data_IF_132089855386
#
_entry.id   IF_132089855386
#
_cell.length_a   1.000
_cell.length_b   1.000
_cell.length_c   1.000
_cell.angle_alpha   90.00
_cell.angle_beta   90.00
_cell.angle_gamma   90.00
#
_symmetry.space_group_name_H-M   'P 1'
#
loop_
_entity.id
_entity.type
_entity.pdbx_description
1 polymer ?
#
# COMPACT_ATOMS: atom_id res chain seq x y z
N UNK A 1 -19.65 -16.68 13.92
CA UNK A 1 -18.53 -16.09 14.20
C UNK A 1 -17.57 -16.41 15.12
N UNK A 2 -16.77 -16.31 15.19
CA UNK A 2 -15.72 -17.00 16.38
C UNK A 2 -15.56 -15.62 17.29
N UNK A 3 -15.97 -14.44 17.13
CA UNK A 3 -15.88 -13.12 17.90
C UNK A 3 -17.05 -12.91 18.63
N UNK A 4 -17.10 -11.97 19.67
CA UNK A 4 -17.64 -11.29 20.41
C UNK A 4 -18.22 -9.78 19.75
N UNK A 5 -19.65 -9.71 19.20
CA UNK A 5 -20.01 -8.59 18.58
C UNK A 5 -20.38 -7.44 19.65
N UNK A 6 -19.79 -6.44 19.49
CA UNK A 6 -20.01 -5.34 20.86
C UNK A 6 -20.44 -3.81 20.05
N UNK A 7 -21.10 -2.99 20.72
CA UNK A 7 -21.74 -1.55 19.85
C UNK A 7 -21.27 -0.95 21.05
N UNK A 8 -20.44 0.36 20.80
CA UNK A 8 -20.47 1.37 21.61
C UNK A 8 -20.08 2.64 21.01
N UNK A 9 -21.54 3.16 20.48
CA UNK A 9 -21.00 4.28 19.63
C UNK A 9 -20.23 5.59 20.00
N UNK A 10 -19.67 6.01 18.63
CA UNK A 10 -18.72 6.67 19.49
C UNK A 10 -19.17 8.63 19.05
N UNK A 11 -18.81 9.39 20.17
CA UNK A 11 -19.47 10.61 20.36
C UNK A 11 -19.83 11.63 18.99
N UNK A 12 -20.87 11.86 18.89
CA UNK A 12 -21.28 12.45 17.26
C UNK A 12 -20.82 13.34 16.76
N UNK A 13 -19.74 13.73 17.47
CA UNK A 13 -18.70 15.14 17.07
C UNK A 13 -17.28 14.20 16.31
N UNK A 14 -17.46 12.97 16.54
CA UNK A 14 -15.74 12.12 16.32
C UNK A 14 -16.32 11.67 15.00
N UNK A 15 -18.09 11.49 14.23
CA UNK A 15 -18.14 11.09 12.82
C UNK A 15 -19.14 12.21 11.76
N UNK A 16 -19.04 11.84 10.68
CA UNK A 16 -19.76 12.69 10.09
C UNK A 16 -21.55 12.28 9.82
N UNK A 17 -22.30 12.78 8.60
CA UNK A 17 -23.67 12.30 8.62
C UNK A 17 -23.97 11.59 8.04
N UNK A 18 -25.39 11.44 7.83
CA UNK A 18 -25.60 9.54 7.43
C UNK A 18 -25.21 9.44 6.11
N UNK A 19 -25.13 8.82 5.30
CA UNK A 19 -25.08 8.00 3.75
C UNK A 19 -25.09 7.15 3.83
N UNK A 20 -25.95 6.96 2.10
CA UNK A 20 -26.46 5.67 1.69
C UNK A 20 -25.44 4.50 1.88
N UNK A 21 -26.14 3.35 2.27
CA UNK A 21 -25.15 2.29 2.28
C UNK A 21 -25.08 2.02 0.98
N UNK A 22 -25.25 1.87 -0.12
CA UNK A 22 -24.70 2.27 -1.63
C UNK A 22 -24.24 3.03 -1.81
N UNK A 23 -23.54 3.86 -0.92
CA UNK A 23 -22.26 4.42 -1.42
C UNK A 23 -20.92 3.79 -0.92
N UNK A 24 -20.85 3.14 -0.13
CA UNK A 24 -19.99 1.98 0.25
C UNK A 24 -19.42 1.12 -0.94
N UNK A 25 -17.94 1.53 -1.63
CA UNK A 25 -17.41 0.82 -2.18
C UNK A 25 -16.14 0.24 -2.06
N UNK A 26 -15.89 0.92 -0.89
CA UNK A 26 -14.37 0.48 -0.25
C UNK A 26 -14.14 0.24 1.07
N UNK A 27 -13.44 -1.13 1.59
CA UNK A 27 -13.11 -2.00 2.80
C UNK A 27 -11.65 -1.39 3.06
N UNK A 28 -11.62 -0.58 4.45
CA UNK A 28 -9.89 0.05 4.32
C UNK A 28 -9.73 -0.39 5.86
N UNK A 29 -8.37 -1.19 5.39
CA UNK A 29 -7.77 -1.85 7.25
C UNK A 29 -6.65 -0.86 7.39
N UNK A 30 -6.58 -0.89 8.94
CA UNK A 30 -6.13 0.11 9.71
C UNK A 30 -5.54 -0.88 10.98
N UNK A 31 -4.69 -0.23 11.49
CA UNK A 31 -4.20 -0.63 12.83
C UNK A 31 -4.17 0.55 13.84
N UNK A 32 -4.12 0.13 15.35
CA UNK A 32 -3.96 1.22 15.92
C UNK A 32 -2.94 1.77 16.66
N UNK A 33 -2.45 1.85 16.27
CA UNK A 33 -0.53 2.11 16.37
C UNK A 33 -0.62 2.56 18.49
N UNK A 34 -1.54 1.49 19.12
CA UNK A 34 -1.64 1.97 20.37
C UNK A 34 -0.79 0.40 20.94
N UNK A 35 -0.23 0.75 22.45
CA UNK A 35 0.35 -1.03 22.17
C UNK A 35 -0.58 -1.12 23.82
N UNK A 36 -1.45 -2.72 23.29
CA UNK A 36 -1.96 -3.51 24.12
C UNK A 36 -2.91 -3.10 24.29
N UNK A 37 -3.65 -2.08 23.48
CA UNK A 37 -5.02 -2.03 23.16
C UNK A 37 -5.95 -2.65 22.94
N UNK A 38 -7.61 -2.50 23.35
CA UNK A 38 -8.81 -3.23 23.03
C UNK A 38 -9.46 -2.86 22.04
N UNK A 39 -10.53 -3.51 21.34
CA UNK A 39 -11.64 -3.12 20.94
C UNK A 39 -12.27 -2.32 21.43
N UNK A 40 -12.60 -2.61 22.93
CA UNK A 40 -13.39 -1.85 23.50
C UNK A 40 -13.49 -0.95 24.01
N UNK A 41 -11.79 -0.58 24.47
CA UNK A 41 -10.90 0.40 25.21
C UNK A 41 -10.91 1.56 23.99
N UNK A 42 -10.62 0.93 22.77
CA UNK A 42 -11.04 2.22 21.59
C UNK A 42 -12.69 2.98 21.73
N UNK A 43 -13.54 1.49 21.43
CA UNK A 43 -14.66 1.98 21.59
C UNK A 43 -15.17 3.23 22.44
N UNK A 44 -14.46 2.68 23.86
CA UNK A 44 -14.99 3.64 24.92
C UNK A 44 -14.43 5.27 24.70
N UNK A 45 -13.14 5.16 23.97
CA UNK A 45 -12.20 6.26 23.63
C UNK A 45 -12.75 6.88 23.23
N UNK A 46 -13.12 6.63 21.81
CA UNK A 46 -13.83 7.60 20.98
C UNK A 46 -15.39 8.28 21.39
N UNK A 47 -16.09 7.30 22.11
CA UNK A 47 -17.62 7.75 22.62
C UNK A 47 -17.23 8.85 24.23
N UNK A 48 -16.09 8.58 24.79
CA UNK A 48 -16.30 9.72 25.66
C UNK A 48 -15.01 10.98 25.44
N UNK A 49 -14.59 10.78 24.20
CA UNK A 49 -13.62 12.15 24.15
C UNK A 49 -14.18 12.64 22.42
N UNK A 50 -13.94 13.97 22.61
CA UNK A 50 -13.96 14.75 21.25
C UNK A 50 -12.40 14.25 20.59
N UNK A 51 -12.07 13.79 19.57
CA UNK A 51 -11.03 13.70 18.75
C UNK A 51 -11.12 13.87 17.32
N UNK A 52 -12.53 13.97 16.85
CA UNK A 52 -12.55 14.51 15.34
C UNK A 52 -11.89 13.32 14.35
N UNK A 53 -11.86 12.44 15.26
CA UNK A 53 -11.40 10.82 14.41
C UNK A 53 -12.36 9.69 14.62
N UNK A 54 -12.68 8.72 13.91
CA UNK A 54 -13.15 7.57 14.00
C UNK A 54 -13.22 6.17 13.00
N UNK A 55 -13.28 4.92 13.65
CA UNK A 55 -13.58 4.10 12.69
C UNK A 55 -14.74 3.70 12.83
N UNK A 56 -15.66 2.47 11.70
CA UNK A 56 -16.33 1.79 12.17
C UNK A 56 -16.19 0.62 12.95
N UNK A 57 -15.78 0.04 12.48
CA UNK A 57 -15.25 -1.55 13.95
C UNK A 57 -13.45 -0.63 14.57
N UNK A 58 -13.39 -1.63 15.40
CA UNK A 58 -12.54 -2.62 16.29
C UNK A 58 -12.09 -3.75 16.23
N UNK A 59 -11.07 -4.16 16.18
CA UNK A 59 -11.14 -5.67 16.55
C UNK A 59 -9.88 -5.98 16.89
N UNK A 60 -10.05 -6.92 18.11
CA UNK A 60 -9.24 -7.80 18.66
C UNK A 60 -9.19 -9.07 19.11
N UNK A 61 -8.20 -10.00 20.09
CA UNK A 61 -8.46 -11.27 20.35
C UNK A 61 -9.98 -11.87 20.15
N UNK A 62 -10.42 -11.69 21.01
CA UNK A 62 -12.22 -11.92 21.54
C UNK A 62 -13.17 -11.45 20.89
N UNK A 63 -13.43 -9.93 20.33
CA UNK A 63 -14.17 -9.19 20.05
C UNK A 63 -14.15 -7.89 18.88
N UNK A 64 -14.76 -7.90 18.62
CA UNK A 64 -15.50 -6.53 17.61
C UNK A 64 -16.37 -5.60 18.44
N UNK A 65 -15.69 -4.31 18.08
CA UNK A 65 -16.80 -3.66 18.89
C UNK A 65 -17.04 -2.65 17.50
N UNK A 66 -18.75 -2.29 17.08
CA UNK A 66 -18.72 -1.10 16.15
C UNK A 66 -19.38 0.09 16.93
N UNK A 67 -18.21 0.96 16.73
CA UNK A 67 -18.08 2.25 17.06
C UNK A 67 -18.67 3.57 15.92
N UNK A 68 -18.97 2.85 14.63
CA UNK A 68 -19.42 4.40 13.81
C UNK A 68 -20.97 3.01 13.27
N UNK A 69 -22.02 3.59 12.96
CA UNK A 69 -22.93 2.75 12.48
C UNK A 69 -22.42 2.66 10.95
N UNK A 70 -22.94 1.75 9.76
CA UNK A 70 -22.43 1.69 8.62
C UNK A 70 -23.20 2.67 7.91
N UNK A 71 -24.08 3.49 8.31
CA UNK A 71 -24.69 4.22 7.20
C UNK A 71 -24.29 5.80 7.62
N UNK A 72 -23.38 6.19 8.33
CA UNK A 72 -22.58 7.25 9.11
C UNK A 72 -21.15 7.03 8.46
N UNK A 73 -20.77 8.17 8.29
CA UNK A 73 -19.29 8.26 7.97
C UNK A 73 -18.43 8.78 8.93
N UNK A 74 -17.45 7.69 9.12
CA UNK A 74 -16.15 7.40 9.61
C UNK A 74 -15.27 7.94 9.57
N UNK A 75 -14.32 9.22 10.17
CA UNK A 75 -13.31 10.33 9.86
C UNK A 75 -12.14 9.22 9.98
N UNK A 76 -12.02 8.51 9.29
CA UNK A 76 -10.70 6.94 8.76
C UNK A 76 -9.31 7.64 8.04
N UNK A 77 -10.07 7.84 6.68
CA UNK A 77 -9.24 7.88 5.28
C UNK A 77 -8.71 8.63 5.13
N UNK A 78 -8.94 9.99 6.05
CA UNK A 78 -8.54 11.84 5.68
C UNK A 78 -7.22 11.73 5.82
N UNK A 79 -7.17 13.11 5.65
CA UNK A 79 -5.48 13.68 5.47
C UNK A 79 -4.60 14.19 4.39
N UNK A 80 -3.75 14.60 4.43
CA UNK A 80 -2.88 14.82 3.09
C UNK A 80 -2.41 13.67 3.09
N UNK A 81 -2.01 13.44 1.12
CA UNK A 81 -1.55 12.83 0.32
C UNK A 81 0.22 12.85 0.97
N UNK A 82 0.93 11.94 1.51
CA UNK A 82 2.10 11.88 2.21
C UNK A 82 3.07 11.77 1.11
N UNK A 83 2.73 11.17 0.07
CA UNK A 83 3.83 11.25 -1.11
C UNK A 83 3.16 12.10 -2.53
N UNK A 84 3.71 11.89 -3.29
CA UNK A 84 3.29 12.88 -5.08
C UNK A 84 1.98 12.60 -5.29
N UNK A 85 1.71 10.93 -5.17
CA UNK A 85 0.89 10.37 -5.91
C UNK A 85 -0.04 8.95 -5.38
N UNK A 86 -1.10 8.62 -4.43
CA UNK A 86 -1.79 7.56 -4.82
C UNK A 86 -2.80 7.40 -5.43
N UNK A 87 -2.88 6.09 -6.15
CA UNK A 87 -3.92 6.31 -6.86
C UNK A 87 -5.11 6.57 -6.50
N UNK A 88 -5.50 5.84 -5.17
CA UNK A 88 -6.69 5.90 -4.33
C UNK A 88 -7.21 7.55 -3.74
N UNK A 89 -6.23 8.37 -4.02
CA UNK A 89 -6.51 9.48 -2.98
C UNK A 89 -7.90 10.34 -3.61
N UNK A 90 -8.24 11.19 -2.84
CA UNK A 90 -9.48 11.74 -2.99
C UNK A 90 -10.66 10.52 -3.84
N UNK A 91 -9.92 9.36 -4.03
CA UNK A 91 -11.19 8.47 -4.92
C UNK A 91 -11.80 7.48 -3.75
N UNK A 92 -10.78 7.17 -2.96
CA UNK A 92 -11.59 6.27 -1.56
C UNK A 92 -11.55 7.56 -0.72
N UNK A 93 -12.78 7.63 -0.13
CA UNK A 93 -12.96 8.79 1.19
C UNK A 93 -13.68 8.30 2.63
N UNK A 94 -13.61 9.02 3.17
CA UNK A 94 -14.58 8.72 4.20
C UNK A 94 -16.12 8.02 3.82
N UNK A 95 -16.87 8.69 3.12
CA UNK A 95 -18.04 9.12 2.45
C UNK A 95 -18.21 7.59 1.87
N UNK A 96 -17.46 7.14 1.37
CA UNK A 96 -17.56 5.79 0.46
C UNK A 96 -16.36 4.36 0.75
N UNK A 97 -16.13 4.39 2.31
CA UNK A 97 -15.56 3.72 2.47
C UNK A 97 -15.90 2.95 4.12
N UNK A 98 -16.10 1.97 4.43
CA UNK A 98 -15.95 1.23 5.55
C UNK A 98 -14.31 0.98 6.27
N UNK A 99 -14.15 1.30 7.43
CA UNK A 99 -12.81 1.38 8.21
C UNK A 99 -12.72 0.10 9.16
N UNK A 100 -11.72 -0.84 9.41
CA UNK A 100 -11.66 -1.41 10.48
C UNK A 100 -10.25 -1.57 11.02
N UNK A 101 -10.03 -0.94 12.18
CA UNK A 101 -9.39 -0.64 13.18
C UNK A 101 -9.09 -2.02 13.76
N UNK A 102 -7.59 -2.96 13.40
CA UNK A 102 -7.16 -3.74 14.45
C UNK A 102 -6.15 -2.81 15.49
N UNK A 103 -6.40 -3.99 16.39
CA UNK A 103 -5.91 -3.64 17.99
C UNK A 103 -4.84 -4.31 17.81
N UNK A 104 -3.49 -3.47 18.36
CA UNK A 104 -2.30 -4.13 18.40
C UNK A 104 -1.28 -4.01 19.68
N UNK A 105 -0.10 -4.97 19.49
CA UNK A 105 0.97 -4.97 21.12
C UNK A 105 1.81 -4.82 20.26
N UNK A 106 2.65 -3.71 21.59
CA UNK A 106 4.46 -3.89 21.22
C UNK A 106 4.81 -5.32 21.43
N UNK A 107 5.29 -6.22 20.86
CA UNK A 107 6.48 -7.25 21.05
C UNK A 107 7.63 -7.46 20.37
N UNK A 108 8.65 -7.90 21.42
CA UNK A 108 9.83 -7.82 20.63
C UNK A 108 10.40 -6.96 19.89
N UNK A 109 9.88 -5.76 19.96
CA UNK A 109 10.41 -4.51 19.74
C UNK A 109 9.86 -4.22 18.47
N UNK A 110 8.72 -4.47 18.46
CA UNK A 110 7.91 -4.13 16.91
C UNK A 110 6.62 -4.55 17.24
N UNK A 111 6.05 -3.58 16.44
CA UNK A 111 4.14 -3.47 16.65
C UNK A 111 3.78 -4.82 15.39
N UNK A 112 2.58 -5.01 16.58
CA UNK A 112 2.57 -6.65 16.30
C UNK A 112 0.75 -7.26 16.10
N UNK A 113 -0.11 -7.16 15.27
CA UNK A 113 -1.61 -7.97 15.70
C UNK A 113 -1.39 -9.47 15.92
N UNK A 114 -1.83 -9.65 16.89
CA UNK A 114 -1.86 -11.04 17.16
C UNK A 114 -2.71 -11.34 15.69
N UNK A 115 -2.42 -13.10 16.19
CA UNK A 115 -3.00 -13.97 14.46
C UNK A 115 -4.63 -14.04 14.74
N UNK A 116 -4.89 -13.98 16.20
CA UNK A 116 -6.60 -13.72 16.51
C UNK A 116 -7.15 -12.73 16.11
N UNK A 117 -6.64 -11.45 16.17
CA UNK A 117 -7.01 -10.64 15.99
C UNK A 117 -7.16 -10.21 14.27
N UNK A 118 -5.94 -10.86 14.05
CA UNK A 118 -6.10 -10.44 12.30
C UNK A 118 -7.53 -11.72 11.97
N UNK A 119 -7.71 -12.85 12.44
CA UNK A 119 -8.92 -13.77 11.98
C UNK A 119 -10.19 -13.09 11.92
N UNK A 120 -10.19 -12.68 13.43
CA UNK A 120 -11.37 -11.91 13.80
C UNK A 120 -12.08 -10.50 12.31
N UNK A 121 -10.42 -9.51 12.34
CA UNK A 121 -10.40 -8.67 11.09
C UNK A 121 -10.81 -9.41 9.64
N UNK A 122 -10.36 -10.65 9.77
CA UNK A 122 -11.00 -11.45 8.57
C UNK A 122 -12.03 -11.78 8.02
N UNK A 123 -12.81 -12.34 9.38
CA UNK A 123 -14.08 -12.78 9.60
C UNK A 123 -15.45 -11.34 9.05
N UNK A 124 -14.40 -10.51 9.90
CA UNK A 124 -15.88 -9.14 9.96
C UNK A 124 -15.51 -8.57 8.33
N UNK A 125 -14.60 -9.05 7.61
CA UNK A 125 -14.23 -8.45 6.20
C UNK A 125 -15.17 -9.31 5.51
N UNK A 126 -15.18 -10.28 5.71
CA UNK A 126 -15.99 -11.01 4.47
C UNK A 126 -17.11 -11.24 4.62
N UNK A 127 -17.87 -10.50 5.72
CA UNK A 127 -19.25 -10.04 6.29
C UNK A 127 -19.06 -8.78 5.96
N UNK A 128 -18.32 -7.91 5.65
CA UNK A 128 -19.07 -6.44 5.16
C UNK A 128 -18.73 -6.64 3.40
N UNK A 129 -17.64 -7.30 3.08
CA UNK A 129 -17.53 -7.77 1.34
C UNK A 129 -18.66 -8.17 0.39
N UNK A 130 -19.27 -9.09 1.95
CA UNK A 130 -20.95 -9.93 1.01
C UNK A 130 -21.59 -8.75 1.20
N UNK A 131 -22.01 -8.13 2.63
CA UNK A 131 -23.04 -7.43 2.59
C UNK A 131 -23.35 -5.99 1.62
N UNK A 132 -22.45 -5.56 1.64
CA UNK A 132 -21.84 -4.03 0.55
C UNK A 132 -21.41 -4.60 -0.71
N UNK A 133 -21.14 -5.60 -1.08
CA UNK A 133 -20.52 -6.29 -2.85
C UNK A 133 -19.26 -5.64 -2.94
N UNK A 134 -18.56 -5.82 -1.77
CA UNK A 134 -17.22 -4.99 -2.19
C UNK A 134 -16.16 -5.96 -2.77
N UNK A 135 -15.57 -5.88 -3.94
CA UNK A 135 -14.74 -6.87 -4.65
C UNK A 135 -13.77 -6.78 -4.10
N UNK A 136 -12.76 -7.85 -3.75
CA UNK A 136 -11.58 -8.22 -3.21
C UNK A 136 -10.04 -6.82 -3.67
N UNK A 137 -10.41 -6.00 -5.19
CA UNK A 137 -9.56 -5.53 -5.50
C UNK A 137 -9.44 -3.93 -4.56
N UNK A 138 -11.23 -3.85 -4.35
CA UNK A 138 -11.45 -2.35 -2.99
C UNK A 138 -11.23 -2.80 -1.76
N UNK A 139 -10.72 -3.90 -1.19
CA UNK A 139 -9.89 -4.62 -0.16
C UNK A 139 -8.28 -3.52 -0.06
N UNK A 140 -8.39 -2.33 1.04
CA UNK A 140 -7.30 -1.77 0.38
C UNK A 140 -6.90 -1.44 2.32
N UNK A 141 -5.13 -1.19 2.08
CA UNK A 141 -5.04 -0.35 3.67
C UNK A 141 -5.32 1.11 3.00
N UNK A 142 -5.08 1.60 4.18
CA UNK A 142 -4.85 3.31 4.64
C UNK A 142 -3.74 3.56 4.02
N UNK A 143 -2.43 2.78 3.06
CA UNK A 143 -1.51 3.21 2.58
C UNK A 143 -1.69 3.36 1.31
N UNK A 144 -2.65 2.72 0.82
CA UNK A 144 -2.89 2.35 -0.41
C UNK A 144 -3.64 4.02 -1.17
N UNK A 145 -4.32 4.74 0.29
CA UNK A 145 -5.21 5.58 -0.40
C UNK A 145 -4.23 7.06 -0.05
N UNK A 146 -3.37 7.29 0.63
CA UNK A 146 -2.64 8.44 1.00
C UNK A 146 -1.54 8.62 1.11
N UNK A 147 -0.76 7.29 1.48
CA UNK A 147 0.63 6.66 1.95
C UNK A 147 1.15 7.17 3.31
N UNK A 148 0.07 7.02 4.06
CA UNK A 148 0.27 6.91 5.27
C UNK A 148 0.59 5.73 5.57
N UNK A 149 1.70 5.09 6.90
CA UNK A 149 2.49 3.96 6.73
C UNK A 149 1.38 3.36 7.88
N UNK A 150 0.12 2.64 7.09
CA UNK A 150 -0.74 2.21 8.07
C UNK A 150 -1.60 0.80 6.93
N UNK A 151 -2.07 -0.35 7.46
CA UNK A 151 -1.63 -0.34 8.95
C UNK A 151 0.06 -1.32 8.92
N UNK A 152 0.69 -0.17 9.47
CA UNK A 152 2.30 -0.97 9.88
C UNK A 152 2.58 -1.84 10.93
N UNK A 153 2.27 -2.95 10.80
CA UNK A 153 2.23 -4.44 11.31
C UNK A 153 2.07 -5.02 10.64
N UNK A 154 3.09 -6.59 10.80
CA UNK A 154 2.95 -7.90 10.87
C UNK A 154 3.42 -7.38 9.19
N UNK A 155 4.22 -6.72 9.18
CA UNK A 155 4.86 -6.78 7.66
C UNK A 155 4.05 -6.04 6.49
N UNK A 156 2.52 -6.04 6.89
CA UNK A 156 1.00 -5.58 6.05
C UNK A 156 1.54 -4.48 4.85
N UNK A 157 2.47 -4.13 5.20
CA UNK A 157 3.00 -2.73 4.52
C UNK A 157 3.61 -2.99 3.23
N UNK A 158 3.97 -4.46 3.28
CA UNK A 158 4.51 -5.37 2.11
C UNK A 158 3.27 -5.98 1.27
N UNK A 159 3.32 -5.83 -0.26
CA UNK A 159 2.30 -6.37 -1.14
C UNK A 159 2.38 -7.39 -0.81
N UNK A 160 3.53 -8.64 -0.92
CA UNK A 160 3.59 -9.51 -0.40
C UNK A 160 2.44 -10.27 0.69
N UNK A 161 2.58 -9.76 1.87
CA UNK A 161 2.08 -9.57 3.09
C UNK A 161 0.53 -9.21 2.97
N UNK A 162 0.43 -8.33 2.35
CA UNK A 162 -0.89 -8.20 2.11
C UNK A 162 -1.88 -8.80 1.17
N UNK A 163 -0.84 -9.52 0.18
CA UNK A 163 -1.94 -10.10 -0.98
C UNK A 163 -1.80 -11.47 -0.09
N UNK A 164 -1.45 -11.91 0.34
CA UNK A 164 -1.48 -13.09 1.69
C UNK A 164 -2.81 -13.21 2.42
N UNK A 165 -2.82 -11.48 3.34
CA UNK A 165 -4.02 -11.07 3.96
C UNK A 165 -5.01 -11.21 3.11
N UNK A 166 -5.08 -11.10 1.75
CA UNK A 166 -5.98 -10.81 1.07
C UNK A 166 -7.10 -12.32 1.00
N UNK A 167 -5.62 -13.00 0.13
CA UNK A 167 -6.37 -14.41 0.21
C UNK A 167 -7.16 -15.03 1.29
N UNK A 168 -7.01 -14.46 2.30
CA UNK A 168 -7.76 -15.09 3.89
C UNK A 168 -9.20 -14.80 3.66
N UNK A 169 -8.99 -13.68 2.63
CA UNK A 169 -10.58 -12.68 2.94
C UNK A 169 -11.54 -13.60 1.38
N UNK A 170 -11.01 -13.91 0.53
CA UNK A 170 -11.54 -15.18 -0.30
C UNK A 170 -11.59 -16.40 0.14
N UNK A 171 -11.62 -16.79 1.14
CA UNK A 171 -11.17 -18.41 1.47
C UNK A 171 -10.08 -19.40 0.60
N UNK A 172 -9.42 -18.70 -0.45
CA UNK A 172 -8.44 -19.30 -1.10
C UNK A 172 -7.83 -20.16 -0.02
N UNK A 173 -7.72 -21.61 -0.48
CA UNK A 173 -6.16 -22.28 0.69
C UNK A 173 -5.23 -21.43 0.66
N UNK A 174 -4.57 -20.90 2.13
CA UNK A 174 -3.05 -20.72 2.29
C UNK A 174 -2.54 -22.21 1.76
N UNK A 175 -1.95 -22.10 0.45
CA UNK A 175 -0.79 -22.97 0.58
C UNK A 175 0.25 -21.76 0.36
N UNK A 176 0.88 -22.88 1.79
CA UNK A 176 2.59 -22.37 2.19
C UNK A 176 3.40 -22.66 0.88
N UNK A 177 2.60 -22.82 -0.43
CA UNK A 177 3.60 -22.42 -1.45
C UNK A 177 3.66 -21.19 -1.79
N UNK A 178 4.83 -20.60 -1.73
CA UNK A 178 4.64 -19.42 -2.50
C UNK A 178 3.25 -19.09 -3.64
N UNK A 179 3.08 -17.78 -3.48
CA UNK A 179 1.80 -17.84 -3.88
C UNK A 179 1.85 -17.24 -5.47
N UNK A 180 1.84 -18.39 -6.31
CA UNK A 180 1.56 -18.95 -7.79
C UNK A 180 0.18 -17.35 -8.27
N UNK A 181 0.65 -16.27 -8.35
CA UNK A 181 -0.69 -15.68 -8.71
C UNK A 181 -1.48 -16.40 -9.70
N UNK A 182 -3.09 -16.82 -9.54
CA UNK A 182 -3.67 -16.88 -10.49
C UNK A 182 -4.04 -16.10 -11.82
N UNK A 183 -3.83 -16.82 -12.75
CA UNK A 183 -3.33 -16.38 -13.95
C UNK A 183 -4.07 -15.49 -14.66
N UNK A 184 -4.21 -14.26 -14.80
CA UNK A 184 -4.05 -13.53 -15.78
C UNK A 184 -2.49 -13.70 -15.77
N UNK A 185 -1.93 -14.50 -16.33
CA UNK A 185 -0.45 -14.81 -17.14
C UNK A 185 -0.12 -13.32 -16.98
N UNK A 186 0.98 -12.95 -16.12
CA UNK A 186 1.97 -11.65 -16.03
C UNK A 186 3.18 -12.20 -17.65
N UNK A 187 2.82 -11.75 -18.04
CA UNK A 187 3.39 -11.96 -19.64
C UNK A 187 4.49 -11.83 -19.84
N UNK A 188 5.55 -13.48 -20.17
CA UNK A 188 6.64 -13.78 -20.76
C UNK A 188 7.40 -12.50 -20.42
N UNK A 189 8.40 -12.38 -19.40
CA UNK A 189 8.90 -11.42 -20.01
C UNK A 189 8.75 -9.90 -18.75
N UNK A 190 7.69 -10.08 -17.86
CA UNK A 190 7.06 -9.04 -17.37
C UNK A 190 8.04 -8.63 -15.59
N UNK A 191 8.31 -7.49 -15.35
CA UNK A 191 9.20 -6.82 -14.69
C UNK A 191 7.80 -5.90 -13.46
N UNK A 192 8.12 -6.21 -12.44
CA UNK A 192 7.31 -5.35 -11.79
C UNK A 192 7.82 -3.78 -11.28
N UNK A 193 9.49 -3.82 -11.68
CA UNK A 193 10.20 -2.52 -11.94
C UNK A 193 9.92 -1.87 -12.59
N UNK A 194 9.96 -2.61 -14.12
CA UNK A 194 9.29 -2.06 -15.13
C UNK A 194 8.27 -1.36 -15.11
N UNK A 195 6.93 -2.38 -14.84
CA UNK A 195 5.55 -1.68 -14.73
C UNK A 195 5.48 -0.01 -13.29
N UNK A 196 6.53 -0.37 -12.66
CA UNK A 196 6.69 1.12 -12.09
C UNK A 196 7.27 2.48 -12.56
N UNK A 197 7.99 1.94 -13.46
CA UNK A 197 8.39 2.78 -14.02
C UNK A 197 7.46 3.51 -15.25
N UNK A 198 6.93 2.58 -15.79
CA UNK A 198 5.82 2.57 -17.09
C UNK A 198 4.61 3.79 -16.09
N UNK A 199 4.29 3.50 -14.84
CA UNK A 199 3.25 4.44 -14.19
C UNK A 199 3.93 5.91 -13.98
N UNK A 200 4.91 5.64 -13.89
CA UNK A 200 5.47 7.24 -13.36
C UNK A 200 5.90 7.90 -13.89
N UNK A 201 6.40 7.13 -15.84
CA UNK A 201 6.85 8.03 -16.81
C UNK A 201 5.22 8.65 -17.36
N UNK A 202 4.28 7.98 -17.28
CA UNK A 202 2.67 8.34 -17.34
C UNK A 202 2.24 9.71 -16.77
N UNK A 203 2.87 9.62 -15.19
CA UNK A 203 2.46 10.24 -14.11
C UNK A 203 2.85 11.52 -14.14
N UNK A 204 4.72 11.32 -14.35
CA UNK A 204 5.69 12.87 -14.34
C UNK A 204 5.17 13.08 -16.05
N UNK A 205 5.15 12.64 -16.77
CA UNK A 205 5.93 13.19 -18.02
C UNK A 205 4.78 13.07 -19.52
N UNK A 206 4.08 12.43 -19.09
CA UNK A 206 2.52 11.85 -19.12
C UNK A 206 2.73 11.59 -20.91
N UNK A 207 3.79 10.28 -20.70
CA UNK A 207 3.92 9.33 -21.45
C UNK A 207 3.01 8.55 -22.13
N UNK A 208 1.58 8.18 -21.77
CA UNK A 208 0.70 7.16 -22.55
C UNK A 208 0.85 6.19 -22.59
N UNK A 209 2.20 5.59 -21.40
CA UNK A 209 2.37 4.07 -21.52
C UNK A 209 1.39 2.85 -21.27
N UNK A 210 0.84 2.15 -21.92
CA UNK A 210 0.69 0.72 -21.83
C UNK A 210 1.03 0.48 -19.92
N UNK A 211 0.97 -0.04 -19.02
CA UNK A 211 1.16 -0.59 -17.40
C UNK A 211 1.32 -1.86 -17.16
N UNK A 212 2.56 -2.42 -18.50
CA UNK A 212 2.24 -3.72 -18.97
C UNK A 212 3.25 -5.02 -18.52
N UNK A 213 4.26 -3.96 -17.51
CA UNK A 213 5.67 -4.37 -17.07
C UNK A 213 6.30 -5.01 -17.98
N UNK A 214 6.75 -4.93 -19.05
CA UNK A 214 6.82 -4.93 -20.16
C UNK A 214 7.84 -4.12 -20.85
N UNK A 215 9.22 -4.89 -20.83
CA UNK A 215 10.85 -3.76 -21.52
C UNK A 215 10.25 -3.68 -22.83
N UNK A 216 10.38 -2.57 -23.71
CA UNK A 216 9.94 -2.60 -25.03
C UNK A 216 10.40 -1.41 -25.24
N UNK A 217 10.46 -0.88 -27.18
CA UNK A 217 11.28 0.41 -27.68
C UNK A 217 9.99 1.42 -26.89
N UNK A 218 8.97 1.16 -26.57
CA UNK A 218 7.86 2.42 -26.43
C UNK A 218 8.10 2.98 -25.27
N UNK A 219 8.46 1.97 -24.09
CA UNK A 219 9.37 2.13 -22.88
C UNK A 219 10.32 3.16 -22.15
N UNK A 220 11.23 2.09 -23.67
CA UNK A 220 13.12 2.83 -23.70
C UNK A 220 12.79 4.31 -24.34
N UNK A 221 11.99 4.31 -25.07
CA UNK A 221 11.56 5.62 -25.76
C UNK A 221 10.76 6.91 -24.66
N UNK A 222 10.36 6.28 -23.89
CA UNK A 222 9.77 7.19 -22.88
C UNK A 222 10.42 7.99 -21.64
N UNK A 223 11.69 7.00 -21.73
CA UNK A 223 12.55 7.25 -20.06
C UNK A 223 13.44 8.90 -20.32
N UNK A 224 13.06 9.54 -19.72
CA UNK A 224 14.13 11.00 -19.73
C UNK A 224 15.54 10.61 -19.92
N UNK A 225 16.24 11.25 -20.34
CA UNK A 225 17.47 11.70 -19.54
C UNK A 225 17.80 12.08 -18.38
N UNK A 226 18.30 11.25 -17.66
CA UNK A 226 18.49 11.49 -15.98
C UNK A 226 20.09 11.85 -15.36
N UNK A 227 20.67 13.14 -15.16
CA UNK A 227 21.69 13.36 -14.29
C UNK A 227 21.66 13.78 -12.84
N UNK A 228 22.74 14.31 -12.51
CA UNK A 228 23.30 14.63 -11.13
C UNK A 228 22.56 15.88 -10.93
N UNK A 229 21.70 15.86 -9.89
CA UNK A 229 20.53 17.43 -9.60
C UNK A 229 18.93 16.91 -9.68
N UNK A 230 19.09 15.44 -10.46
CA UNK A 230 17.62 15.18 -10.14
C UNK A 230 17.15 15.02 -9.04
N UNK A 231 15.77 14.56 -9.12
CA UNK A 231 15.35 14.78 -7.94
C UNK A 231 13.86 13.57 -8.23
N UNK A 232 13.25 12.71 -7.19
CA UNK A 232 11.68 12.38 -7.29
C UNK A 232 11.67 11.19 -7.66
N UNK A 233 10.74 10.34 -8.10
CA UNK A 233 10.20 8.96 -8.25
C UNK A 233 11.39 7.78 -9.17
N UNK A 234 11.20 8.96 -10.36
CA UNK A 234 11.93 8.15 -11.50
C UNK A 234 13.69 8.19 -10.86
N UNK A 235 14.27 9.07 -10.24
CA UNK A 235 15.10 8.73 -9.42
C UNK A 235 15.65 7.47 -8.94
N UNK A 236 14.24 7.78 -7.49
CA UNK A 236 14.60 6.51 -6.78
C UNK A 236 14.68 5.17 -7.06
N UNK A 237 13.32 5.08 -8.66
CA UNK A 237 13.82 3.74 -8.95
C UNK A 237 15.05 3.63 -9.72
N UNK A 238 15.72 4.08 -10.46
CA UNK A 238 17.00 4.34 -10.81
C UNK A 238 17.76 3.48 -9.67
N UNK A 239 17.83 4.18 -8.27
CA UNK A 239 18.64 3.63 -7.12
C UNK A 239 18.08 2.31 -6.79
N UNK A 240 17.05 2.23 -6.90
CA UNK A 240 16.23 0.79 -6.43
C UNK A 240 16.85 -0.42 -7.41
N UNK A 241 16.90 -0.16 -8.75
CA UNK A 241 17.20 -0.77 -9.63
C UNK A 241 18.50 -1.03 -9.97
N UNK A 242 19.48 -0.27 -9.19
CA UNK A 242 20.83 -0.30 -9.36
C UNK A 242 21.36 -1.41 -8.03
N UNK A 243 20.33 -0.92 -7.01
CA UNK A 243 20.76 -1.90 -5.74
C UNK A 243 19.86 -3.52 -5.77
N UNK A 244 19.24 -3.82 -6.97
CA UNK A 244 18.69 -5.02 -7.35
C UNK A 244 19.92 -5.84 -8.24
N UNK A 245 20.57 -5.15 -8.97
CA UNK A 245 21.76 -5.39 -9.84
C UNK A 245 23.34 -5.40 -9.03
N UNK A 246 23.47 -5.37 -7.37
CA UNK A 246 24.38 -5.37 -6.99
C UNK A 246 24.73 -3.88 -6.48
N UNK A 247 24.80 -3.00 -6.29
CA UNK A 247 25.46 -1.74 -5.86
C UNK A 247 24.18 -1.57 -4.30
N UNK A 248 25.07 -0.83 -3.58
CA UNK A 248 24.30 -0.41 -2.09
C UNK A 248 23.79 1.22 -2.03
N UNK A 249 23.26 1.45 -2.41
CA UNK A 249 22.47 3.25 -2.20
C UNK A 249 21.27 3.53 -1.64
N UNK A 250 21.58 4.25 -1.12
CA UNK A 250 20.29 5.17 -0.44
C UNK A 250 19.01 5.18 -1.33
N UNK A 251 18.29 4.76 -1.62
CA UNK A 251 16.92 4.79 -2.57
C UNK A 251 15.97 6.58 -2.24
N UNK A 252 16.55 7.47 -1.77
CA UNK A 252 16.30 8.84 -1.36
C UNK A 252 15.56 9.40 -2.55
N UNK A 253 15.55 9.14 -3.79
CA UNK A 253 15.35 9.84 -5.25
C UNK A 253 16.16 10.91 -5.80
N UNK A 254 17.02 11.43 -4.39
CA UNK A 254 18.05 12.08 -5.30
C UNK A 254 19.33 11.80 -5.81
N UNK A 255 19.80 12.32 -7.22
CA UNK A 255 20.71 12.04 -7.80
C UNK A 255 22.35 12.98 -7.30
N UNK A 256 22.40 12.35 -6.28
CA UNK A 256 24.02 12.57 -5.43
C UNK A 256 24.72 12.56 -6.24
N UNK A 257 26.09 12.61 -5.88
CA UNK A 257 27.61 11.83 -6.02
C UNK A 257 27.40 10.28 -5.92
N UNK A 258 26.78 9.69 -4.87
CA UNK A 258 26.74 8.65 -4.95
C UNK A 258 26.44 7.81 -6.07
N UNK A 259 24.85 8.45 -6.81
CA UNK A 259 24.21 7.94 -7.92
C UNK A 259 25.08 7.64 -8.80
N UNK A 260 25.91 9.17 -9.00
CA UNK A 260 26.34 9.01 -10.07
C UNK A 260 28.02 8.41 -10.11
N UNK A 261 28.42 8.09 -9.41
CA UNK A 261 29.60 6.93 -9.06
C UNK A 261 28.96 5.90 -9.54
N UNK A 262 27.96 5.26 -9.10
CA UNK A 262 27.09 4.18 -9.04
C UNK A 262 26.88 3.76 -10.66
N UNK A 263 25.64 4.87 -11.23
CA UNK A 263 26.23 4.76 -12.70
C UNK A 263 27.34 4.62 -13.64
N UNK A 264 28.05 5.33 -13.11
CA UNK A 264 29.37 5.14 -14.19
C UNK A 264 30.08 3.59 -13.80
N UNK A 265 29.83 3.39 -13.07
CA UNK A 265 30.23 1.67 -12.67
C UNK A 265 29.43 1.22 -13.51
N UNK A 266 28.79 1.11 -13.37
CA UNK A 266 27.21 0.04 -13.48
C UNK A 266 27.58 0.88 -15.58
N UNK A 267 27.83 1.56 -15.98
CA UNK A 267 28.61 1.99 -17.16
C UNK A 267 29.31 1.18 -17.90
N UNK A 268 30.16 1.57 -17.01
CA UNK A 268 31.89 0.64 -17.23
C UNK A 268 31.76 -0.74 -17.15
N UNK A 269 30.90 -1.52 -16.54
CA UNK A 269 30.35 -3.29 -16.37
C UNK A 269 28.99 -3.55 -17.65
N UNK A 270 28.79 -2.50 -18.54
CA UNK A 270 28.11 -2.97 -19.35
C UNK A 270 28.71 -2.36 -21.02
N UNK A 271 29.81 -1.83 -20.63
CA UNK A 271 30.45 -1.68 -21.95
C UNK A 271 29.90 -0.05 -22.53
N UNK A 272 29.94 0.33 -21.69
CA UNK A 272 28.97 1.86 -22.18
C UNK A 272 30.15 3.07 -21.54
N UNK A 273 29.93 4.27 -22.12
CA UNK A 273 30.34 5.59 -22.04
C UNK A 273 30.07 6.03 -20.24
N UNK A 274 31.35 6.23 -19.79
CA UNK A 274 30.95 6.31 -17.99
C UNK A 274 30.99 7.85 -17.83
N UNK A 275 30.26 8.46 -18.10
CA UNK A 275 29.64 9.54 -18.11
C UNK A 275 29.04 10.08 -16.92
N UNK A 276 28.28 8.98 -16.44
CA UNK A 276 27.66 9.19 -14.77
C UNK A 276 25.97 9.67 -15.37
N UNK A 277 25.66 9.55 -16.93
CA UNK A 277 24.64 10.06 -16.85
C UNK A 277 23.30 9.12 -17.65
N UNK A 278 21.78 9.02 -17.18
CA UNK A 278 20.97 7.79 -17.57
C UNK A 278 20.60 8.16 -18.79
N UNK A 279 21.60 8.14 -19.77
CA UNK A 279 20.47 8.28 -21.45
C UNK A 279 20.41 6.82 -21.95
N UNK A 280 19.47 6.99 -23.33
CA UNK A 280 19.13 5.94 -23.64
C UNK A 280 19.77 4.49 -23.38
N UNK A 281 21.28 4.50 -24.19
CA UNK A 281 21.75 3.22 -23.66
C UNK A 281 21.78 2.72 -22.26
N UNK A 282 21.90 3.34 -21.17
CA UNK A 282 22.24 2.90 -19.97
C UNK A 282 20.41 2.83 -19.55
N UNK A 283 19.62 3.16 -19.77
CA UNK A 283 18.22 3.01 -19.75
C UNK A 283 17.87 1.58 -20.62
N UNK A 284 18.45 1.10 -21.22
CA UNK A 284 18.17 0.05 -21.87
C UNK A 284 18.80 -1.24 -20.94
N UNK A 285 20.09 -0.97 -20.74
CA UNK A 285 20.63 -2.02 -19.95
C UNK A 285 19.89 -2.07 -18.57
N UNK A 286 19.13 -0.67 -17.92
CA UNK A 286 18.25 -0.89 -16.62
C UNK A 286 17.00 -1.53 -16.55
N UNK A 287 16.64 -1.21 -17.90
CA UNK A 287 15.52 -1.77 -18.02
C UNK A 287 15.35 -3.67 -18.11
N UNK A 288 16.48 -4.10 -18.43
CA UNK A 288 17.17 -5.77 -18.37
C UNK A 288 17.29 -6.31 -17.26
N UNK A 289 17.53 -5.46 -16.36
CA UNK A 289 17.43 -5.76 -14.98
C UNK A 289 18.95 -6.99 -14.57
N UNK A 290 19.15 -7.22 -15.83
CA UNK A 290 20.45 -8.47 -15.53
C UNK A 290 21.55 -7.61 -14.21
N UNK A 291 21.99 -8.70 -12.84
CA UNK A 291 23.16 -8.57 -12.54
C UNK A 291 24.33 -8.25 -13.43
N UNK A 292 24.62 -8.13 -12.19
CA UNK A 292 26.15 -7.62 -12.84
C UNK A 292 26.84 -8.44 -12.50
#
# INVERSE_FOLDING_TARGET
MSYIFKVNIANKQNYGGVRSLNAIKYLVYHYTGNDGDSDESNGRHFHDHIVKASAHYFTDDDSVTQSVPDNYVAYSVGGKCQSRHHPLYKICTNSNSISIEMCDCYKNGKVEITEKTLENAIELGKMLMKKYNIPIERVIRHYDVNGKACPNCNNLLSDKAWNAFKSRLTGAPVTNTEPTPTPTSKPSGYDDWVARLQAELNNQLKRGLKVDGLRGPKTLEACPTVKKGAKGNITKLIQERLNSVGFNLSTDGKFGKGTKKAIKVFQKNRGLSQDGIVGKNTWSWLLRGTKM
#
